data_IF_672035313345
#
_entry.id   IF_672035313345
#
_cell.length_a   1.000
_cell.length_b   1.000
_cell.length_c   1.000
_cell.angle_alpha   90.00
_cell.angle_beta   90.00
_cell.angle_gamma   90.00
#
_symmetry.space_group_name_H-M   'P 1'
#
loop_
_entity.id
_entity.type
_entity.pdbx_description
1 polymer ?
#
# COMPACT_ATOMS: atom_id res chain seq x y z
N UNK A 1 -10.04 -8.15 9.64
CA UNK A 1 -9.97 -8.79 8.25
C UNK A 1 -8.35 -8.71 7.71
N UNK A 2 -7.76 -9.61 6.91
CA UNK A 2 -6.32 -9.79 6.62
C UNK A 2 -6.76 -9.14 5.15
N UNK A 3 -5.80 -8.52 4.78
CA UNK A 3 -5.73 -7.87 3.15
C UNK A 3 -4.24 -8.09 3.28
N UNK A 4 -4.08 -8.05 1.55
CA UNK A 4 -2.62 -8.72 1.06
C UNK A 4 -2.39 -7.54 0.14
N UNK A 5 -1.43 -6.93 0.27
CA UNK A 5 -1.03 -5.87 -0.46
C UNK A 5 0.36 -6.31 -1.37
N UNK A 6 0.06 -6.33 -2.55
CA UNK A 6 1.39 -6.74 -3.26
C UNK A 6 2.40 -5.07 -3.55
N UNK A 7 3.45 -5.27 -3.26
CA UNK A 7 4.54 -4.12 -3.56
C UNK A 7 5.32 -4.20 -4.91
N UNK A 8 5.74 -3.16 -5.71
CA UNK A 8 6.14 -3.13 -6.93
C UNK A 8 7.76 -2.33 -6.97
N UNK A 9 8.36 -2.43 -7.68
CA UNK A 9 9.45 -1.44 -7.77
C UNK A 9 10.32 -1.00 -6.64
N UNK A 10 11.02 -0.12 -6.36
CA UNK A 10 10.77 0.48 -4.92
C UNK A 10 10.55 -0.05 -3.38
N UNK A 11 9.06 -0.37 -3.63
CA UNK A 11 8.73 -0.45 -2.11
C UNK A 11 8.94 -2.62 -2.32
N UNK A 12 8.85 -2.88 -3.25
CA UNK A 12 9.44 -4.26 -3.12
C UNK A 12 10.46 -4.55 -2.76
N UNK A 13 11.45 -3.46 -3.28
CA UNK A 13 13.01 -3.67 -3.26
C UNK A 13 13.55 -3.05 -1.84
N UNK A 14 12.57 -2.17 -1.20
CA UNK A 14 12.64 -2.01 0.31
C UNK A 14 12.44 -2.94 1.34
N UNK A 15 10.77 -3.41 1.02
CA UNK A 15 10.58 -4.34 1.62
C UNK A 15 11.16 -5.80 2.17
N UNK A 16 12.02 -6.22 0.84
CA UNK A 16 12.41 -7.09 0.28
C UNK A 16 11.58 -8.30 0.67
N UNK A 17 10.23 -8.44 -0.29
CA UNK A 17 9.41 -8.70 -0.23
C UNK A 17 8.07 -8.49 -1.59
N UNK A 18 7.42 -9.42 -2.10
CA UNK A 18 6.45 -8.81 -3.65
C UNK A 18 4.89 -8.67 -2.33
N UNK A 19 4.91 -8.97 -1.50
CA UNK A 19 3.24 -9.38 -1.16
C UNK A 19 3.37 -8.79 0.78
N UNK A 20 2.69 -8.38 1.14
CA UNK A 20 2.49 -8.11 2.77
C UNK A 20 1.38 -8.52 3.10
N UNK A 21 1.05 -9.41 3.93
CA UNK A 21 0.14 -8.77 4.70
C UNK A 21 -0.53 -8.24 6.15
N UNK A 22 -1.57 -7.51 5.84
CA UNK A 22 -1.74 -6.75 7.26
C UNK A 22 -3.21 -7.04 7.32
N UNK A 23 -3.33 -7.24 8.86
CA UNK A 23 -4.54 -7.23 9.46
C UNK A 23 -5.37 -5.80 9.74
N UNK A 24 -6.31 -5.78 9.39
CA UNK A 24 -7.36 -4.31 9.68
C UNK A 24 -8.90 -4.75 10.31
N UNK A 25 -9.18 -3.71 10.81
CA UNK A 25 -10.26 -4.02 11.18
C UNK A 25 -11.62 -4.20 10.07
N UNK A 26 -13.00 -4.39 10.62
CA UNK A 26 -13.72 -4.43 9.32
C UNK A 26 -14.07 -3.48 9.05
N UNK A 27 -14.26 -2.74 7.87
CA UNK A 27 -14.58 -1.54 7.37
C UNK A 27 -13.84 -0.22 7.69
N UNK A 28 -12.30 -0.73 7.69
CA UNK A 28 -11.16 0.38 7.30
C UNK A 28 -10.98 0.62 6.35
N UNK A 29 -10.43 1.92 6.31
CA UNK A 29 -10.03 2.30 5.41
C UNK A 29 -8.32 2.55 4.53
N UNK A 30 -8.50 3.39 3.13
CA UNK A 30 -7.39 3.43 2.39
C UNK A 30 -6.25 4.06 3.59
N UNK A 31 -6.55 5.20 4.03
CA UNK A 31 -6.10 5.35 5.46
C UNK A 31 -5.43 4.80 6.74
N UNK A 32 -6.27 3.59 6.97
CA UNK A 32 -5.79 2.83 7.93
C UNK A 32 -5.11 1.74 7.12
N UNK A 33 -5.13 1.31 6.20
CA UNK A 33 -3.96 0.41 5.57
C UNK A 33 -2.38 1.02 5.24
N UNK A 34 -2.46 2.34 5.17
CA UNK A 34 -1.69 3.54 4.60
C UNK A 34 -0.72 2.76 6.12
N UNK A 35 -1.60 3.93 7.28
CA UNK A 35 -1.05 3.16 8.64
C UNK A 35 -0.24 2.33 9.13
N UNK A 36 -1.36 1.34 9.28
CA UNK A 36 -0.55 -0.17 9.23
C UNK A 36 0.39 -0.94 8.70
N UNK A 37 0.32 -0.52 7.17
CA UNK A 37 1.74 -1.11 6.48
C UNK A 37 3.02 -0.28 6.72
N UNK A 38 2.68 0.65 7.19
CA UNK A 38 4.34 1.88 7.77
C UNK A 38 4.37 0.99 9.75
N UNK A 39 3.26 0.86 9.85
CA UNK A 39 3.99 -0.34 11.15
C UNK A 39 4.50 -1.74 10.88
N UNK A 40 4.11 -2.21 10.16
CA UNK A 40 3.98 -3.86 9.56
C UNK A 40 5.61 -3.57 8.77
N UNK A 41 5.67 -2.93 8.37
CA UNK A 41 6.85 -2.80 7.14
C UNK A 41 7.77 -1.18 7.36
N UNK A 42 8.21 -1.13 8.36
CA UNK A 42 9.04 0.38 8.61
C UNK A 42 9.62 0.55 7.55
N UNK A 43 10.49 -0.21 7.07
CA UNK A 43 11.35 0.45 5.60
C UNK A 43 10.41 0.90 4.99
N UNK A 44 9.68 0.90 4.32
CA UNK A 44 8.38 1.79 3.62
C UNK A 44 7.82 2.93 3.96
N UNK A 45 8.04 3.72 5.25
CA UNK A 45 7.54 4.46 6.32
C UNK A 45 8.12 5.58 5.35
N UNK A 46 9.19 5.85 4.83
CA UNK A 46 9.37 7.32 4.08
C UNK A 46 8.47 7.38 2.62
N UNK A 47 8.25 5.81 1.98
CA UNK A 47 7.74 6.18 0.68
C UNK A 47 5.86 6.16 0.90
N UNK A 48 5.66 5.75 2.23
CA UNK A 48 3.86 5.53 1.87
C UNK A 48 3.34 7.11 1.90
N UNK A 49 3.67 8.13 2.37
CA UNK A 49 3.26 8.95 2.44
C UNK A 49 2.66 9.79 0.80
N UNK A 50 3.90 8.95 0.11
CA UNK A 50 3.72 9.83 -1.26
C UNK A 50 3.38 8.72 -2.58
N UNK A 51 3.15 7.44 -1.93
CA UNK A 51 2.66 6.27 -2.70
C UNK A 51 0.98 6.31 -2.81
N UNK A 52 0.75 6.01 -3.89
CA UNK A 52 -0.80 5.02 -4.22
C UNK A 52 -1.26 4.01 -3.80
N UNK A 53 -2.16 4.07 -3.53
CA UNK A 53 -3.14 2.34 -3.29
C UNK A 53 -3.81 2.39 -4.65
N UNK A 54 -3.54 1.12 -5.47
CA UNK A 54 -5.22 0.89 -6.09
C UNK A 54 -5.52 -0.50 -5.60
N UNK A 55 -6.96 -0.38 -5.66
CA UNK A 55 -7.85 -1.16 -5.16
C UNK A 55 -8.63 -1.96 -6.19
N UNK A 56 -8.39 -3.13 -6.06
CA UNK A 56 -9.49 -4.29 -7.78
C UNK A 56 -8.95 -3.38 -8.65
N UNK A 57 -7.81 -3.12 -8.81
CA UNK A 57 -7.28 -2.25 -10.40
C UNK A 57 -7.73 -0.80 -10.78
N UNK A 58 -8.27 -0.06 -9.25
CA UNK A 58 -8.62 1.33 -9.79
C UNK A 58 -7.55 2.03 -8.53
N UNK A 59 -6.93 2.94 -8.95
CA UNK A 59 -6.78 3.85 -7.86
C UNK A 59 -7.68 4.67 -7.14
N UNK A 60 -6.79 4.28 -5.40
CA UNK A 60 -8.16 4.83 -4.50
C UNK A 60 -7.46 6.00 -3.73
N UNK A 61 -8.70 7.07 -2.83
CA UNK A 61 -8.15 7.53 -2.24
C UNK A 61 -7.99 7.11 -1.06
N UNK A 62 -7.47 8.03 -0.18
CA UNK A 62 -7.22 7.07 1.47
C UNK A 62 -8.85 7.35 2.48
N UNK A 63 -9.91 7.39 1.64
CA UNK A 63 -11.54 7.71 1.70
C UNK A 63 -12.11 6.03 1.52
N UNK A 64 -11.98 5.73 1.04
CA UNK A 64 -12.01 4.64 0.23
C UNK A 64 -12.32 3.20 1.04
N UNK A 65 -13.01 2.60 1.56
CA UNK A 65 -13.64 1.36 2.29
C UNK A 65 -12.84 -0.19 1.67
N UNK A 66 -12.45 -0.37 2.66
CA UNK A 66 -11.70 -1.63 1.92
C UNK A 66 -12.47 -2.83 2.47
N UNK A 67 -13.04 -3.76 1.79
CA UNK A 67 -13.53 -4.91 1.72
C UNK A 67 -12.99 -6.42 2.01
N UNK A 68 -13.35 -7.77 2.31
CA UNK A 68 -12.66 -8.87 2.15
C UNK A 68 -11.97 -9.13 1.24
N UNK A 69 -11.14 -9.60 0.64
CA UNK A 69 -10.49 -10.43 -0.50
C UNK A 69 -10.72 -9.14 -1.14
N UNK A 70 -10.05 -7.85 -1.22
CA UNK A 70 -9.91 -6.98 -1.82
C UNK A 70 -8.38 -6.78 -2.51
N UNK A 71 -8.32 -7.12 -3.84
CA UNK A 71 -6.70 -7.42 -4.10
C UNK A 71 -6.25 -5.27 -4.44
N UNK A 72 -5.11 -5.75 -3.37
CA UNK A 72 -4.68 -4.36 -3.38
C UNK A 72 -3.20 -4.05 -3.69
N UNK A 73 -2.97 -3.18 -4.65
CA UNK A 73 -0.94 -3.19 -4.91
C UNK A 73 -0.93 -1.66 -4.33
N UNK A 74 0.75 -1.28 -4.07
CA UNK A 74 1.33 -0.06 -3.57
C UNK A 74 1.76 0.56 -4.84
N UNK A 75 1.95 1.43 -4.91
CA UNK A 75 2.46 1.96 -6.43
C UNK A 75 3.79 2.80 -5.80
N UNK A 76 4.54 3.02 -5.60
CA UNK A 76 5.58 3.92 -5.02
C UNK A 76 5.41 5.14 -5.86
N UNK A 77 6.16 5.82 -5.28
CA UNK A 77 6.12 7.37 -6.06
C UNK A 77 7.22 7.18 -7.44
N UNK A 78 7.10 7.08 -8.48
CA UNK A 78 8.42 7.61 -9.82
C UNK A 78 9.30 8.46 -9.55
N UNK A 79 10.82 7.58 -9.14
CA UNK A 79 11.17 8.66 -8.66
C UNK A 79 12.15 9.33 -10.11
N UNK A 80 12.23 10.61 -10.03
CA UNK A 80 13.13 11.54 -11.08
C UNK A 80 12.52 11.43 -12.37
N UNK A 81 12.33 10.86 -12.64
CA UNK A 81 12.07 11.07 -13.80
C UNK A 81 12.18 12.35 -14.23
N UNK A 82 12.44 12.21 -13.47
CA UNK A 82 12.16 13.25 -14.11
C UNK A 82 12.56 13.56 -14.40
N UNK A 83 12.97 13.72 -13.91
CA UNK A 83 13.18 14.14 -14.39
C UNK A 83 13.18 14.35 -14.94
N UNK A 84 12.68 14.67 -14.56
CA UNK A 84 12.89 15.04 -15.13
C UNK A 84 12.63 15.54 -14.85
#
# INVERSE_FOLDING_TARGET
MKVRVRLFARARDLAGTSTVAVELADGATVAELRRRLAERCPALKALLPHSVFAVNDEFADDALTLTQGAVIALLPPVSGGSNG
#
